data_IF_612216355696
#
_entry.id   IF_612216355696
#
_cell.length_a   1.000
_cell.length_b   1.000
_cell.length_c   1.000
_cell.angle_alpha   90.00
_cell.angle_beta   90.00
_cell.angle_gamma   90.00
#
_symmetry.space_group_name_H-M   'P 1'
#
loop_
_entity.id
_entity.type
_entity.pdbx_description
1 polymer ?
#
# COMPACT_ATOMS: atom_id res chain seq x y z
N UNK A 1 -33.49 3.88 22.68
CA UNK A 1 -32.77 3.52 21.67
C UNK A 1 -32.25 3.83 20.95
N UNK A 2 -30.79 3.43 21.58
CA UNK A 2 -29.60 4.08 20.63
C UNK A 2 -28.44 3.54 21.20
N UNK A 3 -28.25 2.12 21.77
CA UNK A 3 -26.85 1.43 21.68
C UNK A 3 -26.46 0.54 20.65
N UNK A 4 -27.06 0.61 19.65
CA UNK A 4 -27.05 -0.35 18.68
C UNK A 4 -25.76 -0.36 17.31
N UNK A 5 -26.08 0.92 17.40
CA UNK A 5 -25.58 1.80 15.69
C UNK A 5 -23.67 1.85 16.66
N UNK A 6 -23.46 2.30 17.19
CA UNK A 6 -21.96 2.15 18.05
C UNK A 6 -21.35 1.39 17.55
N UNK A 7 -21.40 -0.18 17.44
CA UNK A 7 -20.73 -1.48 17.48
C UNK A 7 -20.63 -2.02 16.07
N UNK A 8 -21.32 -1.38 15.05
CA UNK A 8 -21.14 -1.83 13.43
C UNK A 8 -19.80 -1.06 13.07
N UNK A 9 -19.28 -0.31 14.00
CA UNK A 9 -17.84 0.22 13.00
C UNK A 9 -16.63 -0.02 13.55
N UNK A 10 -16.78 -1.19 14.69
CA UNK A 10 -15.99 -1.90 15.28
C UNK A 10 -15.42 -2.79 14.61
N UNK A 11 -16.63 -3.41 13.61
CA UNK A 11 -16.39 -4.44 13.02
C UNK A 11 -15.68 -4.21 11.98
N UNK A 12 -14.10 -5.02 11.85
CA UNK A 12 -13.13 -4.36 10.71
C UNK A 12 -13.86 -5.21 9.41
N UNK A 13 -13.08 -5.13 8.54
CA UNK A 13 -13.30 -6.11 7.06
C UNK A 13 -12.51 -7.75 7.42
N UNK A 14 -12.40 -8.14 8.26
CA UNK A 14 -12.58 -9.53 8.55
C UNK A 14 -13.94 -9.88 9.06
N UNK A 15 -14.26 -9.36 9.18
CA UNK A 15 -16.60 -10.25 9.40
C UNK A 15 -16.84 -10.16 8.17
N UNK A 16 -16.37 -9.61 7.37
CA UNK A 16 -17.13 -9.45 5.64
C UNK A 16 -16.47 -11.20 4.93
N UNK A 17 -15.68 -11.81 5.62
CA UNK A 17 -14.98 -12.68 4.75
C UNK A 17 -15.12 -14.01 5.47
N UNK A 18 -16.17 -14.17 6.60
CA UNK A 18 -16.41 -15.17 7.09
C UNK A 18 -15.36 -15.88 7.75
N UNK A 19 -14.25 -15.86 7.48
CA UNK A 19 -12.94 -16.44 8.03
C UNK A 19 -12.64 -16.15 9.27
N UNK A 20 -12.11 -16.93 10.39
CA UNK A 20 -11.96 -16.49 11.28
C UNK A 20 -10.91 -16.30 11.72
N UNK A 21 -10.32 -15.02 12.42
CA UNK A 21 -9.18 -13.88 13.15
C UNK A 21 -8.55 -14.64 13.61
N UNK A 22 -6.79 -15.39 12.82
CA UNK A 22 -5.49 -15.85 13.55
C UNK A 22 -5.13 -14.99 14.43
N UNK A 23 -5.21 -13.71 14.38
CA UNK A 23 -4.63 -12.78 15.44
C UNK A 23 -4.51 -11.86 14.22
N UNK A 24 -4.23 -10.37 15.35
CA UNK A 24 -3.65 -9.04 14.90
C UNK A 24 -2.87 -8.56 15.39
N UNK A 25 -1.43 -8.66 14.81
CA UNK A 25 -0.10 -8.66 15.43
C UNK A 25 -0.13 -6.51 15.30
N UNK A 26 0.33 -6.21 16.36
CA UNK A 26 0.99 -5.04 16.76
C UNK A 26 2.39 -5.02 16.60
N UNK A 27 3.53 -5.76 16.22
CA UNK A 27 4.21 -6.32 16.09
C UNK A 27 5.17 -6.63 15.34
N UNK A 28 6.60 -6.76 14.46
CA UNK A 28 7.16 -7.71 13.47
C UNK A 28 7.01 -9.05 14.46
N UNK A 29 7.43 -9.06 15.60
CA UNK A 29 7.71 -10.32 16.46
C UNK A 29 6.94 -10.81 16.48
N UNK A 30 5.03 -10.45 16.91
CA UNK A 30 4.23 -11.10 16.87
C UNK A 30 3.63 -11.62 15.56
N UNK A 31 4.08 -10.90 14.36
CA UNK A 31 3.39 -11.63 12.95
C UNK A 31 4.69 -12.59 12.48
N UNK A 32 5.81 -12.63 12.76
CA UNK A 32 6.01 -13.73 13.30
C UNK A 32 6.35 -15.12 13.99
N UNK A 33 5.58 -15.04 14.92
CA UNK A 33 4.99 -15.98 15.99
C UNK A 33 3.59 -16.68 15.28
N UNK A 34 2.97 -15.83 14.62
CA UNK A 34 1.86 -16.16 14.56
C UNK A 34 2.22 -16.85 12.95
N UNK A 35 2.92 -16.51 12.28
CA UNK A 35 2.95 -17.17 10.71
C UNK A 35 3.38 -18.18 10.97
N UNK A 36 5.01 -18.61 11.99
CA UNK A 36 5.38 -20.02 12.35
C UNK A 36 4.30 -20.50 13.13
N UNK A 37 3.31 -20.25 13.76
CA UNK A 37 2.81 -21.06 14.83
C UNK A 37 1.50 -21.65 13.04
N UNK A 38 0.93 -20.60 12.32
CA UNK A 38 0.05 -20.99 10.99
C UNK A 38 0.71 -22.07 10.57
N UNK A 39 2.41 -21.99 9.99
CA UNK A 39 2.49 -22.92 9.30
C UNK A 39 2.75 -24.41 9.83
N UNK A 40 3.21 -24.38 10.76
CA UNK A 40 3.17 -25.53 11.55
C UNK A 40 1.95 -25.98 11.92
N UNK A 41 1.01 -25.77 11.83
CA UNK A 41 -0.38 -25.83 11.62
C UNK A 41 -0.57 -26.49 10.22
N UNK A 42 -0.57 -25.99 9.12
CA UNK A 42 -0.60 -26.12 8.31
C UNK A 42 -2.02 -25.34 7.42
N UNK A 43 -2.37 -23.73 8.68
CA UNK A 43 -2.85 -23.30 8.59
C UNK A 43 -3.06 -22.12 7.11
N UNK A 44 -3.87 -21.81 6.35
CA UNK A 44 -3.55 -21.23 4.98
C UNK A 44 -4.16 -20.04 5.49
N UNK A 45 -3.36 -18.72 5.30
CA UNK A 45 -3.26 -17.06 5.91
C UNK A 45 -3.85 -16.37 4.89
N UNK A 46 -5.03 -15.90 5.11
CA UNK A 46 -5.36 -14.44 4.10
C UNK A 46 -4.56 -13.28 4.84
N UNK A 47 -3.77 -12.35 4.28
CA UNK A 47 -3.61 -11.36 4.77
C UNK A 47 -4.70 -10.03 4.68
N UNK A 48 -4.74 -9.37 5.34
CA UNK A 48 -5.60 -8.23 5.57
C UNK A 48 -5.33 -7.02 6.43
N UNK A 49 -5.04 -6.31 5.57
CA UNK A 49 -4.86 -4.93 6.05
C UNK A 49 -6.23 -4.24 6.29
N UNK A 50 -6.80 -3.12 5.51
CA UNK A 50 -8.11 -2.36 5.92
C UNK A 50 -8.71 -2.80 5.01
N UNK A 51 -8.38 -4.09 4.30
CA UNK A 51 -9.74 -4.95 3.54
C UNK A 51 -10.40 -4.43 1.82
N UNK A 52 -9.48 -3.21 1.41
CA UNK A 52 -9.92 -2.82 0.26
C UNK A 52 -9.37 -3.30 -1.28
N UNK A 53 -8.45 -4.37 -0.60
CA UNK A 53 -8.53 -5.57 -1.82
C UNK A 53 -9.00 -6.90 -1.67
N UNK A 54 -10.36 -7.00 -1.05
CA UNK A 54 -10.81 -8.50 -0.95
C UNK A 54 -11.28 -8.85 -2.06
N UNK A 55 -12.14 -8.41 -2.99
CA UNK A 55 -12.94 -8.51 -4.25
C UNK A 55 -12.13 -8.85 -5.12
N UNK A 56 -10.71 -8.10 -5.07
CA UNK A 56 -9.64 -8.68 -6.55
C UNK A 56 -8.75 -9.35 -6.04
N UNK A 57 -8.45 -9.89 -7.30
CA UNK A 57 -7.91 -11.66 -8.66
C UNK A 57 -9.02 -12.33 -8.06
N UNK A 58 -8.46 -13.98 -8.12
CA UNK A 58 -9.08 -14.74 -7.62
C UNK A 58 -9.38 -15.16 -6.56
N UNK A 59 -10.47 -16.00 -6.12
CA UNK A 59 -10.92 -16.59 -5.15
C UNK A 59 -9.76 -17.14 -4.25
N UNK A 60 -9.58 -16.71 -3.28
CA UNK A 60 -7.84 -17.52 -2.30
C UNK A 60 -8.81 -18.23 -1.48
N UNK A 61 -8.49 -19.70 -1.19
CA UNK A 61 -8.88 -20.43 -0.29
C UNK A 61 -7.65 -20.03 0.79
N UNK A 62 -8.27 -19.93 1.74
CA UNK A 62 -7.70 -19.95 2.82
C UNK A 62 -8.45 -20.09 4.48
N UNK A 63 -8.31 -20.70 5.28
CA UNK A 63 -8.41 -21.56 6.42
C UNK A 63 -8.77 -19.96 7.68
N UNK A 64 -8.14 -18.87 7.53
CA UNK A 64 -8.22 -17.79 8.64
C UNK A 64 -7.60 -16.35 7.72
N UNK A 65 -7.41 -15.19 8.62
CA UNK A 65 -7.41 -14.50 8.56
C UNK A 65 -6.14 -14.15 9.73
N UNK A 66 -4.97 -12.87 9.02
CA UNK A 66 -4.00 -12.04 9.78
C UNK A 66 -4.26 -10.77 9.39
N UNK A 67 -4.92 -10.37 10.48
CA UNK A 67 -5.34 -8.96 10.35
C UNK A 67 -4.13 -7.66 10.59
N UNK A 68 -3.49 -7.03 9.53
CA UNK A 68 -2.36 -6.45 9.87
C UNK A 68 -2.88 -5.09 10.29
N UNK A 69 -3.98 -4.48 10.29
CA UNK A 69 -4.61 -2.86 10.40
C UNK A 69 -3.65 -1.99 11.78
N UNK A 70 -3.71 -3.29 12.98
CA UNK A 70 -3.12 -3.03 14.04
C UNK A 70 -1.31 -2.56 14.30
N UNK A 71 -0.92 -3.14 12.96
CA UNK A 71 0.71 -2.86 12.83
C UNK A 71 0.98 -1.73 12.18
N UNK A 72 0.65 -0.54 13.09
CA UNK A 72 0.43 0.55 12.19
C UNK A 72 1.44 1.59 13.28
N UNK A 73 1.87 3.28 12.63
CA UNK A 73 2.49 4.19 12.95
C UNK A 73 4.16 4.10 11.98
N UNK A 74 4.26 5.62 12.19
CA UNK A 74 5.29 6.09 11.26
C UNK A 74 6.54 5.44 12.50
N UNK A 75 7.44 5.05 11.80
CA UNK A 75 8.97 4.06 12.85
C UNK A 75 9.73 5.70 12.53
N UNK A 76 10.08 6.16 11.72
CA UNK A 76 11.15 7.33 11.36
C UNK A 76 10.52 7.99 10.20
N UNK A 77 11.17 8.90 10.26
CA UNK A 77 10.98 9.98 9.28
C UNK A 77 12.42 10.96 8.90
N UNK A 78 12.67 11.29 8.02
CA UNK A 78 13.77 12.00 7.55
C UNK A 78 13.92 13.21 6.70
N UNK A 79 13.20 14.00 7.06
CA UNK A 79 12.81 15.24 6.12
C UNK A 79 14.29 15.89 5.26
N UNK A 80 15.22 15.77 5.74
CA UNK A 80 16.56 16.56 5.15
C UNK A 80 16.83 15.16 3.62
N UNK A 81 16.38 14.13 4.05
CA UNK A 81 16.33 12.97 2.90
C UNK A 81 15.73 12.07 2.12
N UNK A 82 14.85 13.04 2.37
CA UNK A 82 13.08 12.90 1.85
C UNK A 82 12.81 11.11 1.90
N UNK A 83 12.94 10.48 3.09
CA UNK A 83 12.86 8.87 3.28
C UNK A 83 11.81 9.41 4.34
N UNK A 84 10.86 8.22 4.88
CA UNK A 84 9.75 7.70 5.30
C UNK A 84 9.79 6.31 5.80
N UNK A 85 9.89 5.86 7.04
CA UNK A 85 9.64 4.52 7.37
C UNK A 85 8.22 4.43 8.48
N UNK A 86 7.18 3.78 7.81
CA UNK A 86 6.43 2.94 8.36
C UNK A 86 5.81 2.01 8.34
N UNK A 87 4.93 1.32 9.22
CA UNK A 87 4.75 -0.05 10.01
C UNK A 87 3.30 -0.33 8.35
N UNK A 88 3.42 -1.20 8.27
CA UNK A 88 2.77 -1.89 6.95
C UNK A 88 1.24 -1.33 6.93
N UNK A 89 0.50 -1.60 8.43
CA UNK A 89 -1.11 -1.21 8.69
C UNK A 89 -1.10 0.01 8.48
N UNK A 90 0.10 1.01 8.53
CA UNK A 90 -0.50 2.62 8.50
C UNK A 90 -1.01 3.26 7.51
N UNK A 91 -2.20 3.67 7.70
CA UNK A 91 -2.83 4.28 6.77
C UNK A 91 -1.76 5.49 6.15
N UNK A 92 -2.12 5.66 4.96
CA UNK A 92 -1.70 6.45 3.47
C UNK A 92 -2.17 7.70 3.94
N UNK A 93 -3.12 7.93 4.47
CA UNK A 93 -3.57 9.93 4.97
C UNK A 93 -2.63 9.79 6.08
N UNK A 94 -2.36 8.93 7.31
CA UNK A 94 -1.15 9.39 8.04
C UNK A 94 -0.24 9.67 7.85
N UNK A 95 0.74 8.74 6.90
CA UNK A 95 1.82 9.19 5.91
C UNK A 95 1.86 10.67 5.29
N UNK A 96 0.68 11.13 4.70
CA UNK A 96 0.42 12.11 4.08
C UNK A 96 0.76 13.23 5.08
N UNK A 97 -0.20 13.12 6.48
CA UNK A 97 -0.25 14.11 7.32
C UNK A 97 1.18 14.39 7.95
N UNK A 98 1.68 13.05 8.19
CA UNK A 98 3.14 13.61 8.63
C UNK A 98 4.16 13.98 7.48
N UNK A 99 4.12 13.93 6.78
CA UNK A 99 4.92 14.40 5.54
C UNK A 99 4.84 15.90 4.89
N UNK A 100 3.09 15.86 5.45
CA UNK A 100 2.67 17.74 4.85
C UNK A 100 3.34 18.53 6.01
N UNK A 101 3.67 17.84 7.30
CA UNK A 101 4.18 18.97 8.08
C UNK A 101 5.30 19.41 7.72
N UNK A 102 6.73 18.51 6.56
CA UNK A 102 8.15 19.05 6.48
C UNK A 102 7.41 19.71 5.01
N UNK A 103 5.82 20.18 4.07
CA UNK A 103 6.28 20.55 3.63
C UNK A 103 6.63 19.62 2.09
N UNK A 104 6.07 18.08 2.41
CA UNK A 104 6.50 16.90 1.49
C UNK A 104 5.77 15.76 1.39
N UNK A 105 5.95 15.07 0.51
CA UNK A 105 4.21 14.04 0.13
C UNK A 105 4.67 12.55 -0.09
N UNK A 106 4.05 12.35 0.07
CA UNK A 106 4.41 10.57 -0.48
C UNK A 106 3.54 10.52 -2.33
N UNK A 107 4.34 9.70 -3.18
CA UNK A 107 4.11 9.98 -4.42
C UNK A 107 3.56 8.52 -4.54
N UNK A 108 2.43 8.33 -4.13
CA UNK A 108 1.63 7.05 -4.28
C UNK A 108 0.08 7.34 -4.11
N UNK A 109 -0.64 6.79 -5.13
CA UNK A 109 -1.81 7.59 -5.26
C UNK A 109 -2.69 6.05 -5.90
N UNK A 110 -2.62 5.04 -4.71
CA UNK A 110 -3.48 3.89 -5.11
C UNK A 110 -4.78 3.96 -5.39
N UNK A 111 -5.81 3.11 -5.94
CA UNK A 111 -6.93 2.72 -6.62
C UNK A 111 -7.67 2.58 -5.11
N UNK A 112 -8.67 3.84 -4.68
CA UNK A 112 -9.72 3.28 -3.85
C UNK A 112 -9.74 4.87 -2.65
N UNK A 113 -9.72 4.25 -1.74
CA UNK A 113 -10.36 5.82 -0.73
C UNK A 113 -8.38 6.07 0.00
N UNK A 114 -8.26 7.14 0.66
CA UNK A 114 -6.93 7.70 1.52
C UNK A 114 -6.70 6.45 2.48
N UNK A 115 -7.65 6.01 2.99
CA UNK A 115 -7.83 4.72 4.31
C UNK A 115 -6.71 3.71 4.02
N UNK A 116 -6.29 3.63 2.96
CA UNK A 116 -5.30 2.46 2.42
C UNK A 116 -4.28 2.18 3.02
N UNK A 117 -3.59 1.04 3.42
CA UNK A 117 -2.38 0.91 4.00
C UNK A 117 -1.54 0.89 3.36
N UNK A 118 -0.18 1.72 3.72
CA UNK A 118 0.78 1.28 2.85
C UNK A 118 1.68 -0.11 2.50
N UNK A 119 1.04 -1.07 3.52
CA UNK A 119 1.56 -2.12 3.15
C UNK A 119 0.62 -2.83 2.41
N UNK A 120 -0.62 -2.24 2.14
CA UNK A 120 -1.22 -3.45 1.04
C UNK A 120 -1.06 -2.50 -0.28
N UNK A 121 -1.14 -1.01 -0.29
CA UNK A 121 -0.36 -0.61 -1.53
C UNK A 121 1.06 -0.94 -1.83
N UNK A 122 2.09 -1.84 -1.26
CA UNK A 122 3.22 -2.16 -1.89
C UNK A 122 2.90 -3.36 -2.20
N UNK A 123 2.19 -3.99 -0.99
CA UNK A 123 1.99 -5.91 -1.74
C UNK A 123 1.07 -5.89 -3.12
N UNK A 124 0.61 -4.73 -3.52
CA UNK A 124 -0.60 -4.93 -4.78
C UNK A 124 -0.10 -4.26 -5.75
N UNK A 125 1.22 -3.88 -5.39
CA UNK A 125 1.80 -2.22 -6.22
C UNK A 125 0.73 -1.42 -7.22
N UNK A 126 -0.30 -1.50 -6.47
CA UNK A 126 -1.55 -0.45 -6.67
C UNK A 126 -0.83 0.93 -7.36
N UNK A 127 -1.47 1.24 -8.12
CA UNK A 127 -0.87 3.05 -8.85
C UNK A 127 -1.80 3.68 -9.22
N UNK A 128 -1.63 5.05 -9.34
CA UNK A 128 -3.16 5.76 -9.70
C UNK A 128 -2.24 6.89 -10.87
N UNK A 129 -2.52 7.75 -11.58
CA UNK A 129 -2.23 8.64 -12.44
C UNK A 129 -0.62 9.59 -11.86
N UNK A 130 -0.55 9.37 -10.27
CA UNK A 130 1.07 10.42 -10.05
C UNK A 130 1.91 9.27 -10.30
N UNK A 131 1.92 8.03 -10.86
CA UNK A 131 2.91 7.16 -11.20
C UNK A 131 3.37 7.21 -12.56
N UNK A 132 2.91 8.57 -13.60
CA UNK A 132 3.81 8.72 -14.82
C UNK A 132 4.48 10.09 -14.61
N UNK A 133 4.18 10.57 -13.30
CA UNK A 133 5.54 11.92 -13.11
C UNK A 133 6.65 10.96 -12.41
N UNK A 134 5.91 10.39 -11.17
CA UNK A 134 6.80 10.03 -9.58
C UNK A 134 7.28 8.69 -9.85
N UNK A 135 6.79 7.85 -10.92
CA UNK A 135 7.01 6.18 -11.15
C UNK A 135 6.36 5.28 -10.00
N UNK A 136 6.08 3.92 -9.87
CA UNK A 136 5.65 3.00 -9.58
C UNK A 136 5.87 2.90 -8.08
N UNK A 137 4.90 2.17 -7.40
CA UNK A 137 5.24 1.98 -5.98
C UNK A 137 6.59 1.09 -6.11
N UNK A 138 7.10 0.27 -7.07
CA UNK A 138 8.26 -0.18 -7.07
C UNK A 138 9.24 0.41 -7.05
N UNK A 139 9.31 1.81 -7.78
CA UNK A 139 10.38 2.55 -7.81
C UNK A 139 10.86 3.76 -6.56
N UNK A 140 9.46 3.51 -5.50
CA UNK A 140 9.32 4.89 -4.55
C UNK A 140 9.77 3.69 -3.03
N UNK A 141 9.66 2.31 -3.39
CA UNK A 141 9.93 1.87 -1.77
C UNK A 141 11.01 1.50 -2.05
N UNK A 142 12.04 2.13 -0.73
CA UNK A 142 13.44 2.19 -0.94
C UNK A 142 13.64 0.78 -0.26
N UNK A 143 12.91 0.10 1.19
CA UNK A 143 13.61 -0.69 1.80
C UNK A 143 11.88 -1.47 2.30
N UNK A 144 12.20 -2.68 2.91
CA UNK A 144 11.35 -3.47 3.22
C UNK A 144 11.50 -4.49 4.59
N UNK A 145 10.92 -4.76 5.46
CA UNK A 145 10.91 -5.34 6.41
C UNK A 145 9.37 -6.44 5.88
N UNK A 146 9.92 -7.77 6.06
CA UNK A 146 8.86 -9.08 5.89
C UNK A 146 8.93 -10.17 6.76
N UNK A 147 8.21 -10.98 7.44
CA UNK A 147 8.40 -12.19 7.37
C UNK A 147 7.90 -13.19 6.04
N UNK A 148 8.91 -13.94 6.22
CA UNK A 148 8.47 -15.09 4.99
C UNK A 148 7.47 -16.27 5.97
N UNK A 149 7.22 -17.05 4.74
CA UNK A 149 6.18 -18.58 5.06
C UNK A 149 6.85 -19.13 6.06
N UNK A 150 7.54 -18.85 6.66
CA UNK A 150 8.18 -19.89 7.32
C UNK A 150 8.47 -19.20 9.27
N UNK A 151 7.93 -17.68 9.30
CA UNK A 151 7.72 -16.68 10.12
C UNK A 151 9.59 -16.05 10.21
N UNK A 152 10.15 -16.36 9.91
CA UNK A 152 11.61 -15.43 9.57
C UNK A 152 11.55 -14.43 8.96
N UNK A 153 11.71 -13.50 9.77
CA UNK A 153 12.46 -11.97 9.68
C UNK A 153 13.06 -11.85 8.50
N UNK A 154 12.98 -11.18 7.53
CA UNK A 154 13.66 -10.85 6.51
C UNK A 154 13.81 -9.02 6.23
N UNK A 155 14.68 -8.40 6.47
CA UNK A 155 15.06 -7.15 5.92
C UNK A 155 16.21 -6.61 4.77
N UNK A 156 15.38 -6.33 3.83
CA UNK A 156 15.84 -5.81 2.41
C UNK A 156 15.97 -4.47 1.93
N UNK A 157 17.12 -3.57 1.02
CA UNK A 157 16.78 -2.11 0.82
C UNK A 157 17.37 -1.78 2.41
N UNK A 158 16.74 0.01 1.99
CA UNK A 158 17.37 0.90 3.26
C UNK A 158 17.55 2.27 2.49
N UNK A 159 17.52 3.12 3.67
CA UNK A 159 17.42 4.70 3.19
C UNK A 159 18.12 4.79 2.49
N UNK A 160 19.18 3.96 1.97
CA UNK A 160 20.44 4.59 0.81
C UNK A 160 19.91 3.90 -0.17
N UNK A 161 19.88 4.80 -1.84
CA UNK A 161 19.40 4.47 -2.88
C UNK A 161 20.16 3.51 -3.97
N UNK A 162 21.54 3.08 -2.98
CA UNK A 162 22.18 1.53 -3.61
C UNK A 162 22.47 0.50 -2.96
N UNK A 163 21.52 -0.52 -3.08
CA UNK A 163 22.07 -1.83 -2.65
C UNK A 163 22.68 -2.57 -3.91
N UNK A 164 23.31 -3.10 -3.92
CA UNK A 164 24.18 -3.54 -4.81
C UNK A 164 24.96 -5.48 -4.66
N UNK A 165 24.25 -5.78 -3.71
CA UNK A 165 24.41 -7.18 -3.67
C UNK A 165 22.87 -7.99 -3.18
N UNK A 166 23.34 -8.91 -3.91
CA UNK A 166 21.84 -9.79 -3.63
C UNK A 166 21.32 -9.83 -4.65
N UNK A 167 20.20 -10.51 -3.89
CA UNK A 167 18.52 -10.43 -4.56
C UNK A 167 17.65 -9.25 -4.52
N UNK A 168 17.17 -8.33 -5.49
CA UNK A 168 16.48 -7.12 -5.39
C UNK A 168 14.58 -7.99 -4.78
N UNK A 169 14.80 -8.14 -2.94
CA UNK A 169 14.29 -8.70 -2.67
C UNK A 169 12.95 -7.25 -2.04
N UNK A 170 13.23 -5.97 -2.39
CA UNK A 170 12.19 -4.85 -2.44
C UNK A 170 11.12 -5.21 -3.44
N UNK A 171 12.10 -5.36 -4.53
CA UNK A 171 11.17 -5.32 -5.82
C UNK A 171 10.12 -6.74 -6.13
N UNK A 172 10.67 -7.72 -5.25
CA UNK A 172 10.19 -8.96 -5.20
C UNK A 172 9.00 -9.02 -4.31
N UNK A 173 8.83 -8.29 -3.36
CA UNK A 173 8.24 -8.42 -2.10
C UNK A 173 6.53 -7.48 -2.75
N UNK A 174 7.42 -6.44 -3.72
CA UNK A 174 6.31 -4.94 -4.26
C UNK A 174 5.46 -6.38 -5.40
N UNK A 175 4.27 -5.73 -5.45
CA UNK A 175 3.22 -6.69 -6.46
C UNK A 175 2.72 -7.97 -6.18
N UNK A 176 3.55 -8.89 -5.00
CA UNK A 176 3.75 -10.03 -4.84
C UNK A 176 1.91 -10.42 -3.97
N UNK A 177 1.68 -9.59 -3.65
CA UNK A 177 -0.28 -9.75 -2.78
C UNK A 177 0.24 -10.44 -1.58
N UNK A 178 1.04 -10.33 -0.94
CA UNK A 178 1.31 -11.32 0.35
C UNK A 178 1.29 -12.60 0.25
N UNK A 179 1.77 -13.09 -1.15
CA UNK A 179 2.21 -14.86 -1.36
C UNK A 179 3.54 -15.26 -0.96
N UNK A 180 4.55 -14.31 -0.82
CA UNK A 180 6.03 -14.63 -0.16
C UNK A 180 5.93 -14.48 0.84
N UNK A 181 5.30 -13.18 1.69
CA UNK A 181 5.25 -13.38 2.79
C UNK A 181 4.35 -11.79 3.72
N UNK A 182 4.77 -11.88 5.06
CA UNK A 182 3.43 -10.82 5.47
C UNK A 182 4.71 -9.13 5.78
N UNK A 183 4.42 -8.03 4.52
CA UNK A 183 5.29 -6.72 4.77
C UNK A 183 4.90 -6.53 6.41
N UNK A 184 5.90 -6.08 7.21
CA UNK A 184 5.77 -5.61 8.72
C UNK A 184 6.02 -4.20 8.32
N UNK A 185 7.00 -3.93 8.08
CA UNK A 185 7.67 -1.97 7.77
C UNK A 185 8.32 -1.57 6.07
N UNK A 186 8.19 -0.37 6.25
CA UNK A 186 7.96 -0.14 4.43
C UNK A 186 8.84 1.26 4.20
N UNK A 187 10.02 1.46 4.02
CA UNK A 187 10.61 2.50 4.09
C UNK A 187 10.44 3.25 2.55
N UNK A 188 9.67 4.37 2.23
CA UNK A 188 9.45 5.01 0.99
C UNK A 188 10.17 6.30 0.61
N UNK A 189 10.17 6.79 -0.44
CA UNK A 189 10.95 7.78 -0.98
C UNK A 189 9.64 8.81 -0.99
N UNK A 190 9.91 10.07 -0.13
CA UNK A 190 8.86 11.70 -0.34
C UNK A 190 9.58 12.27 -1.27
N UNK A 191 8.52 13.35 -1.55
CA UNK A 191 8.69 14.28 -2.36
C UNK A 191 8.58 15.64 -1.95
N UNK A 192 9.10 16.74 -2.13
CA UNK A 192 8.93 18.03 -1.83
C UNK A 192 7.54 18.67 -2.17
N UNK A 193 6.83 19.41 -1.75
CA UNK A 193 5.82 19.65 -1.99
C UNK A 193 5.81 20.59 -3.55
N UNK A 194 5.00 20.65 -4.40
CA UNK A 194 5.21 21.79 -5.33
C UNK A 194 5.03 23.26 -4.48
N UNK A 195 5.31 24.25 -4.84
CA UNK A 195 4.96 25.89 -4.68
C UNK A 195 3.80 25.96 -5.16
N UNK A 196 3.08 25.41 -6.46
CA UNK A 196 1.98 25.33 -6.91
C UNK A 196 1.51 24.56 -7.52
N UNK A 197 0.32 23.94 -7.03
CA UNK A 197 -0.90 23.01 -7.65
C UNK A 197 -1.96 23.47 -8.23
N UNK A 198 -2.29 22.99 -9.48
CA UNK A 198 -3.35 23.88 -10.28
C UNK A 198 -3.84 22.71 -11.06
N UNK A 199 -4.94 22.69 -11.27
CA UNK A 199 -5.88 21.89 -11.85
C UNK A 199 -6.44 22.40 -12.96
N UNK A 200 -6.31 21.89 -14.56
CA UNK A 200 -6.96 22.55 -15.48
C UNK A 200 -7.65 21.60 -16.13
N UNK A 201 -9.12 22.04 -16.19
CA UNK A 201 -10.56 21.32 -16.33
C UNK A 201 -10.56 21.67 -18.27
N UNK A 202 -10.55 20.97 -19.12
CA UNK A 202 -10.89 21.28 -20.08
C UNK A 202 -12.20 20.31 -20.62
N UNK A 203 -13.60 21.58 -21.26
CA UNK A 203 -14.60 20.74 -21.78
C UNK A 203 -14.37 20.55 -23.28
N UNK A 204 -14.10 19.61 -23.60
CA UNK A 204 -14.72 19.06 -25.04
C UNK A 204 -15.85 19.04 -25.47
N UNK A 205 -16.48 19.23 -26.63
CA UNK A 205 -17.66 19.10 -27.83
C UNK A 205 -17.76 18.21 -27.54
N UNK A 206 -18.57 17.57 -27.89
CA UNK A 206 -19.46 15.82 -27.91
C UNK A 206 -18.86 15.73 -29.23
N UNK A 207 -19.01 16.10 -30.06
CA UNK A 207 -18.36 15.61 -31.23
C UNK A 207 -17.00 15.46 -31.77
N UNK A 208 -15.83 16.05 -30.56
CA UNK A 208 -14.46 16.19 -30.23
C UNK A 208 -14.69 14.30 -29.57
N UNK A 209 -15.59 14.37 -29.25
CA UNK A 209 -15.39 13.24 -27.89
C UNK A 209 -15.44 11.86 -29.21
N UNK A 210 -16.55 11.86 -30.04
CA UNK A 210 -16.58 10.96 -30.69
C UNK A 210 -15.80 10.37 -31.73
N UNK A 211 -15.01 11.64 -31.95
CA UNK A 211 -14.09 11.13 -32.59
C UNK A 211 -12.44 10.44 -32.20
N UNK A 212 -12.56 11.28 -30.80
CA UNK A 212 -11.54 10.53 -30.24
C UNK A 212 -11.66 8.65 -30.01
N UNK A 213 -12.87 8.36 -29.97
CA UNK A 213 -13.83 7.10 -29.62
C UNK A 213 -12.98 6.10 -30.10
N UNK A 214 -12.39 6.97 -31.46
CA UNK A 214 -11.71 5.97 -32.45
C UNK A 214 -10.29 5.80 -32.35
N UNK A 215 -9.69 6.63 -31.43
CA UNK A 215 -8.33 6.36 -31.08
C UNK A 215 -7.90 7.08 -30.13
N UNK A 216 -7.43 6.45 -28.89
CA UNK A 216 -7.38 6.72 -27.46
C UNK A 216 -6.04 8.15 -28.06
N UNK A 217 -5.36 8.07 -29.09
CA UNK A 217 -3.68 9.20 -29.51
C UNK A 217 -4.88 9.94 -30.15
N UNK A 218 -5.72 10.50 -30.19
CA UNK A 218 -6.23 11.90 -30.62
C UNK A 218 -6.46 12.88 -29.40
N UNK A 219 -6.69 12.71 -28.24
CA UNK A 219 -7.32 13.44 -26.79
C UNK A 219 -5.79 14.04 -26.28
N UNK A 220 -4.84 13.58 -26.89
CA UNK A 220 -3.80 13.52 -26.17
C UNK A 220 -2.86 14.85 -26.77
N UNK A 221 -2.90 15.05 -28.25
CA UNK A 221 -2.54 15.56 -29.51
C UNK A 221 -3.31 17.07 -29.00
N UNK A 222 -4.35 17.10 -29.08
CA UNK A 222 -5.27 17.92 -28.79
C UNK A 222 -4.14 19.33 -27.24
N UNK A 223 -3.70 18.43 -26.31
CA UNK A 223 -3.39 18.89 -24.95
C UNK A 223 -1.82 19.59 -25.38
N UNK A 224 -0.90 18.72 -26.48
CA UNK A 224 0.84 19.12 -26.35
C UNK A 224 0.36 20.41 -27.54
N UNK A 225 -0.68 21.03 -28.06
CA UNK A 225 -0.49 21.92 -28.80
C UNK A 225 -0.68 23.22 -27.97
N UNK A 226 -0.82 23.77 -26.54
CA UNK A 226 -0.89 24.30 -25.59
C UNK A 226 0.41 24.63 -24.76
#
# INVERSE_FOLDING_TARGET
MSAASSLASAAGPTLALGLPTVGTPTSTAEASALVRDAAAAGTRLRLVGRGRWLDAGHPVRADGVLALAALDGVVDHVPGDLTLTARAGTPLAEIARVAAAERQFLALDPFGAADGTLGATVATASAGPLAHAFGTPRSNVLGVEFVTGTGEVVRAGGRVVKNVAGFDLVRLATGAWGTLGVLTEVSVRLRALPEVDATVAVALPAAAASAAGAGAHGAVAALDAW
#
